data_IF_690556713176
#
_entry.id   IF_690556713176
#
_cell.length_a   1.000
_cell.length_b   1.000
_cell.length_c   1.000
_cell.angle_alpha   90.00
_cell.angle_beta   90.00
_cell.angle_gamma   90.00
#
_symmetry.space_group_name_H-M   'P 1'
#
loop_
_entity.id
_entity.type
_entity.pdbx_description
1 polymer ?
#
# COMPACT_ATOMS: atom_id res chain seq x y z
N UNK A 1 12.79 29.52 20.12
CA UNK A 1 13.31 28.64 21.19
C UNK A 1 12.04 28.00 21.89
N UNK A 2 11.52 26.69 21.34
CA UNK A 2 10.58 25.81 21.63
C UNK A 2 10.63 25.53 22.98
N UNK A 3 9.62 25.68 24.20
CA UNK A 3 9.87 25.10 25.48
C UNK A 3 10.07 23.87 25.35
N UNK A 4 10.75 23.32 26.59
CA UNK A 4 11.08 21.97 26.74
C UNK A 4 9.14 20.90 27.29
N UNK A 5 8.81 22.07 27.95
CA UNK A 5 7.34 21.41 27.86
C UNK A 5 6.17 20.98 26.78
N UNK A 6 6.54 21.48 26.23
CA UNK A 6 5.59 21.70 24.70
C UNK A 6 6.44 20.37 23.82
N UNK A 7 7.74 20.22 24.12
CA UNK A 7 8.28 19.08 23.67
C UNK A 7 7.51 17.57 24.05
N UNK A 8 8.01 18.13 25.04
CA UNK A 8 7.56 16.72 26.23
C UNK A 8 6.29 16.09 26.20
N UNK A 9 5.27 17.35 25.55
CA UNK A 9 3.71 17.54 26.00
C UNK A 9 3.47 16.41 23.68
N UNK A 10 4.30 17.11 23.18
CA UNK A 10 4.16 16.98 21.63
C UNK A 10 4.61 14.71 22.15
N UNK A 11 5.32 14.82 22.66
CA UNK A 11 6.40 13.46 22.46
C UNK A 11 5.26 12.18 23.04
N UNK A 12 5.03 12.61 24.39
CA UNK A 12 4.00 12.10 24.98
C UNK A 12 2.48 11.65 24.19
N UNK A 13 1.84 12.82 23.42
CA UNK A 13 0.89 12.42 22.51
C UNK A 13 0.79 11.49 21.42
N UNK A 14 2.20 11.93 20.88
CA UNK A 14 2.86 10.78 20.06
C UNK A 14 2.56 9.46 20.40
N UNK A 15 3.17 9.09 21.69
CA UNK A 15 3.42 7.52 22.37
C UNK A 15 1.50 7.25 22.52
N UNK A 16 1.09 8.03 22.86
CA UNK A 16 -0.57 7.63 23.00
C UNK A 16 -1.13 7.35 21.61
N UNK A 17 -1.26 7.81 20.22
CA UNK A 17 -1.38 8.01 19.34
C UNK A 17 -0.72 6.32 18.32
N UNK A 18 0.21 5.43 19.39
CA UNK A 18 0.57 4.35 19.02
C UNK A 18 -0.17 2.92 19.17
N UNK A 19 -1.68 2.96 17.86
CA UNK A 19 -2.33 1.84 18.51
C UNK A 19 -1.44 0.71 17.70
N UNK A 20 -2.04 -0.61 18.95
CA UNK A 20 -1.33 -1.66 17.97
C UNK A 20 -1.66 -2.35 17.05
N UNK A 21 -0.55 -2.65 16.52
CA UNK A 21 -0.76 -3.55 14.85
C UNK A 21 -1.98 -4.57 15.19
N UNK A 22 -3.39 -4.41 14.42
CA UNK A 22 -4.14 -5.62 14.04
C UNK A 22 -3.27 -6.90 13.29
N UNK A 23 -3.98 -7.31 13.39
CA UNK A 23 -3.76 -8.43 12.11
C UNK A 23 -3.72 -8.19 11.11
N UNK A 24 -2.77 -8.00 9.98
CA UNK A 24 -2.72 -7.55 9.14
C UNK A 24 -4.13 -8.79 7.95
N UNK A 25 -4.88 -8.23 7.12
CA UNK A 25 -5.62 -9.05 6.23
C UNK A 25 -5.44 -8.61 5.04
N UNK A 26 -6.48 -9.27 4.20
CA UNK A 26 -6.35 -8.72 2.60
C UNK A 26 -6.79 -7.70 2.34
N UNK A 27 -8.13 -7.35 2.98
CA UNK A 27 -8.16 -6.38 3.04
C UNK A 27 -8.22 -5.44 3.57
N UNK A 28 -7.03 -5.01 4.27
CA UNK A 28 -6.46 -4.45 5.02
C UNK A 28 -5.08 -3.84 4.07
N UNK A 29 -4.72 -4.90 3.18
CA UNK A 29 -3.80 -4.42 2.49
C UNK A 29 -3.66 -4.22 1.12
N UNK A 30 -5.04 -4.70 1.09
CA UNK A 30 -5.88 -4.31 -0.44
C UNK A 30 -6.34 -2.21 0.11
N UNK A 31 -6.73 -1.88 0.64
CA UNK A 31 -6.77 -1.10 0.98
C UNK A 31 -5.59 0.25 0.87
N UNK A 32 -4.64 -0.10 1.79
CA UNK A 32 -3.34 0.34 1.61
C UNK A 32 -2.62 0.27 -0.16
N UNK A 33 -2.55 -0.71 -0.80
CA UNK A 33 -2.50 -0.50 -2.09
C UNK A 33 -3.23 0.38 -2.83
N UNK A 34 -4.48 0.67 -2.59
CA UNK A 34 -5.55 1.53 -2.98
C UNK A 34 -5.09 2.83 -2.26
N UNK A 35 -4.59 3.26 -2.15
CA UNK A 35 -4.23 4.70 -1.34
C UNK A 35 -3.53 5.44 -2.31
N UNK A 36 -4.25 6.68 -2.40
CA UNK A 36 -3.95 7.89 -3.24
C UNK A 36 -2.23 7.93 -3.35
N UNK A 37 -1.16 7.65 -1.97
CA UNK A 37 -0.05 7.44 -1.84
C UNK A 37 0.66 6.46 -2.54
N UNK A 38 -0.13 5.56 -2.26
CA UNK A 38 0.37 4.25 -2.94
C UNK A 38 0.31 4.73 -4.92
N UNK A 39 -0.73 4.78 -4.73
CA UNK A 39 -1.37 4.26 -6.65
C UNK A 39 -0.49 5.64 -6.99
N UNK A 40 0.14 6.20 -6.59
CA UNK A 40 1.06 7.61 -6.94
C UNK A 40 0.00 8.17 -8.66
N UNK A 41 -1.04 8.01 -8.52
CA UNK A 41 -2.10 8.35 -9.72
C UNK A 41 -1.57 9.81 -10.18
N UNK A 42 -1.51 9.60 -11.55
CA UNK A 42 -1.17 11.28 -12.22
C UNK A 42 -1.48 10.77 -13.61
N UNK A 43 -2.59 12.07 -14.22
CA UNK A 43 -2.17 12.42 -15.47
C UNK A 43 -0.78 12.95 -16.23
N UNK A 44 -0.65 12.25 -17.23
CA UNK A 44 0.65 12.57 -17.60
C UNK A 44 0.56 12.70 -19.50
N UNK A 45 -0.87 12.74 -20.00
CA UNK A 45 -0.69 13.48 -20.93
C UNK A 45 -1.73 12.79 -21.53
N UNK A 46 -1.93 12.90 -22.92
CA UNK A 46 -3.10 12.72 -23.73
C UNK A 46 -2.72 11.86 -24.90
N UNK A 47 -4.24 10.63 -25.00
CA UNK A 47 -3.67 9.85 -26.63
C UNK A 47 -4.72 10.48 -27.54
N UNK A 48 -4.36 10.42 -28.61
CA UNK A 48 -5.15 10.94 -29.93
C UNK A 48 -5.43 9.79 -30.30
N UNK A 49 -6.55 9.20 -30.40
CA UNK A 49 -7.14 8.23 -31.43
C UNK A 49 -7.81 8.45 -33.07
N UNK A 50 -7.47 7.89 -34.04
CA UNK A 50 -8.02 8.39 -35.17
C UNK A 50 -9.03 7.00 -35.20
N UNK A 51 -10.36 7.67 -35.26
CA UNK A 51 -11.49 6.74 -35.11
C UNK A 51 -12.41 6.83 -36.98
N UNK A 52 -12.53 6.09 -37.72
CA UNK A 52 -12.96 5.85 -39.05
C UNK A 52 -14.54 5.31 -39.09
N UNK A 53 -15.56 5.90 -39.76
CA UNK A 53 -16.26 4.98 -40.36
C UNK A 53 -16.62 5.56 -41.55
N UNK A 54 -17.89 4.63 -42.20
CA UNK A 54 -18.64 5.10 -43.44
C UNK A 54 -19.02 6.47 -44.10
N UNK A 55 -18.56 7.71 -43.05
CA UNK A 55 -18.99 8.71 -43.09
C UNK A 55 -17.85 9.64 -42.97
N UNK A 56 -16.81 9.39 -43.26
CA UNK A 56 -15.19 9.85 -42.55
C UNK A 56 -14.71 10.03 -41.27
N UNK A 57 -13.80 10.25 -40.86
CA UNK A 57 -12.98 9.96 -39.62
C UNK A 57 -12.62 11.39 -38.83
N UNK A 58 -12.93 10.58 -37.41
CA UNK A 58 -12.87 12.03 -36.41
C UNK A 58 -11.81 11.46 -35.49
N UNK A 59 -11.36 12.45 -34.49
CA UNK A 59 -10.13 12.15 -33.85
C UNK A 59 -10.51 12.35 -32.48
N UNK A 60 -10.84 10.98 -31.39
CA UNK A 60 -11.09 11.14 -30.56
C UNK A 60 -10.00 11.43 -29.33
N UNK A 61 -10.24 11.99 -28.35
CA UNK A 61 -8.68 11.58 -27.31
C UNK A 61 -9.46 10.78 -25.79
N UNK A 62 -8.05 10.63 -25.32
CA UNK A 62 -8.32 9.80 -24.05
C UNK A 62 -7.04 10.58 -22.83
N UNK A 63 -7.33 10.35 -21.56
CA UNK A 63 -6.50 10.87 -20.81
C UNK A 63 -5.42 9.51 -20.91
N UNK A 64 -3.97 9.81 -20.68
CA UNK A 64 -3.22 9.25 -20.23
C UNK A 64 -2.46 9.02 -19.22
N UNK A 65 -2.59 8.41 -18.43
CA UNK A 65 -2.30 8.09 -16.80
C UNK A 65 -0.71 7.21 -16.37
N UNK A 66 -0.71 7.70 -16.04
CA UNK A 66 0.47 6.98 -15.16
C UNK A 66 -0.27 6.43 -13.44
N UNK A 67 -0.03 5.10 -13.00
CA UNK A 67 0.02 4.75 -11.56
C UNK A 67 0.82 3.74 -11.42
N UNK A 68 1.01 3.31 -9.88
CA UNK A 68 1.76 2.38 -9.80
C UNK A 68 0.95 1.65 -9.55
N UNK A 69 1.02 0.24 -9.76
CA UNK A 69 0.03 -1.36 -9.18
C UNK A 69 1.51 -2.10 -8.75
N UNK A 70 1.08 -2.35 -7.04
CA UNK A 70 1.93 -3.64 -6.24
C UNK A 70 1.80 -4.51 -6.80
N UNK A 71 2.87 -5.67 -7.23
CA UNK A 71 2.31 -6.97 -7.74
C UNK A 71 3.09 -7.65 -6.78
N UNK A 72 3.75 -7.74 -5.78
CA UNK A 72 4.18 -8.30 -4.74
C UNK A 72 3.50 -7.66 -3.58
N UNK A 73 3.53 -8.56 -2.42
CA UNK A 73 3.64 -8.11 -0.79
C UNK A 73 4.57 -8.71 -0.20
N UNK A 74 5.29 -8.52 0.60
CA UNK A 74 6.78 -9.03 1.42
C UNK A 74 6.10 -8.77 2.68
N UNK A 75 6.28 -9.93 3.33
CA UNK A 75 6.05 -10.09 4.59
C UNK A 75 7.45 -10.45 5.90
N UNK A 76 7.94 -9.73 6.05
CA UNK A 76 8.96 -9.71 7.34
C UNK A 76 8.48 -10.27 8.71
N UNK A 77 8.57 -11.51 9.64
CA UNK A 77 8.43 -11.78 10.82
C UNK A 77 9.33 -12.74 11.45
N UNK A 78 9.87 -12.41 12.51
CA UNK A 78 10.81 -13.13 12.94
C UNK A 78 10.99 -14.99 13.33
N UNK A 79 9.53 -15.51 13.79
CA UNK A 79 8.98 -17.32 14.19
C UNK A 79 8.54 -17.17 12.74
N UNK A 80 8.61 -18.36 12.09
CA UNK A 80 7.53 -19.28 11.60
C UNK A 80 6.20 -19.21 12.21
N UNK A 81 5.19 -19.46 11.51
CA UNK A 81 3.71 -19.08 12.22
C UNK A 81 3.24 -18.28 12.26
N UNK A 82 4.52 -16.69 12.26
CA UNK A 82 3.83 -15.69 13.11
C UNK A 82 3.89 -14.86 12.03
N UNK A 83 3.39 -15.17 11.16
CA UNK A 83 3.03 -13.98 9.71
C UNK A 83 1.60 -13.17 10.01
N UNK A 84 1.89 -11.89 10.17
CA UNK A 84 0.69 -10.61 10.87
C UNK A 84 -0.40 -11.52 9.40
N UNK A 85 -0.07 -11.42 8.49
CA UNK A 85 -1.49 -11.87 7.52
C UNK A 85 -1.74 -12.88 7.51
N UNK A 86 -3.09 -12.80 8.13
CA UNK A 86 -3.41 -13.87 8.95
C UNK A 86 -4.36 -15.16 7.75
N UNK A 87 -4.25 -15.06 6.50
CA UNK A 87 -4.56 -15.74 5.38
C UNK A 87 -3.82 -16.28 4.87
N UNK A 88 -2.29 -15.92 5.07
CA UNK A 88 -1.10 -16.50 4.27
C UNK A 88 -0.27 -17.33 5.61
N UNK A 89 -0.87 -16.81 6.66
CA UNK A 89 0.28 -17.65 7.78
C UNK A 89 0.30 -18.88 7.74
N UNK A 90 -0.64 -19.22 6.93
CA UNK A 90 -0.76 -21.23 7.03
C UNK A 90 0.76 -21.98 6.54
N UNK A 91 0.81 -20.75 5.12
CA UNK A 91 2.35 -20.99 4.15
C UNK A 91 3.74 -21.17 4.68
N UNK A 92 3.78 -20.45 6.00
CA UNK A 92 4.83 -20.57 7.15
C UNK A 92 4.29 -21.34 8.46
N UNK A 93 4.18 -22.40 8.51
CA UNK A 93 4.02 -22.92 10.14
C UNK A 93 5.36 -23.43 10.80
N UNK A 94 4.70 -23.34 11.98
CA UNK A 94 6.12 -23.36 13.17
C UNK A 94 6.93 -24.64 12.41
N UNK A 95 8.02 -24.32 12.86
CA UNK A 95 9.61 -25.43 12.36
C UNK A 95 10.03 -25.65 13.64
N UNK A 96 10.65 -26.43 14.26
CA UNK A 96 11.61 -26.91 15.20
C UNK A 96 12.64 -26.89 14.69
N UNK A 97 13.26 -26.98 13.55
CA UNK A 97 14.81 -26.31 13.07
C UNK A 97 14.81 -24.86 12.62
N UNK A 98 14.29 -23.85 13.01
CA UNK A 98 14.39 -22.73 12.79
C UNK A 98 15.39 -22.05 13.47
N UNK A 99 16.53 -21.56 13.42
CA UNK A 99 17.37 -21.14 14.62
C UNK A 99 16.57 -19.86 15.35
N UNK A 100 15.95 -19.02 14.75
CA UNK A 100 15.05 -17.79 15.65
C UNK A 100 13.50 -18.18 15.24
N UNK A 101 12.61 -19.24 15.46
CA UNK A 101 11.45 -19.71 15.34
C UNK A 101 11.25 -20.29 14.38
#
# INVERSE_FOLDING_TARGET
>A
MISHRLRLAAAAALLCGATSSFALNTATIVASALSPDCLEYRVVGICYWLYCSWGGCTVRTSIKVRHYVPDAVVSSYSNTGENPWIEVRAMSTPNPTAQAG
#
